data_IF_213104036441
#
_entry.id   IF_213104036441
#
_cell.length_a   1.000
_cell.length_b   1.000
_cell.length_c   1.000
_cell.angle_alpha   90.00
_cell.angle_beta   90.00
_cell.angle_gamma   90.00
#
_symmetry.space_group_name_H-M   'P 1'
#
loop_
_entity.id
_entity.type
_entity.pdbx_description
1 polymer ?
#
# COMPACT_ATOMS: atom_id res chain seq x y z
N UNK A 1 -0.34 -11.06 -0.88
CA UNK A 1 1.28 -9.93 -1.16
C UNK A 1 1.34 -10.79 -3.00
N UNK A 2 1.51 -9.37 -3.08
CA UNK A 2 1.51 -9.36 -4.55
C UNK A 2 3.10 -10.47 -4.51
N UNK A 3 3.32 -11.08 -5.94
CA UNK A 3 4.30 -12.26 -6.44
C UNK A 3 5.13 -11.37 -7.42
N UNK A 4 6.24 -10.84 -7.38
CA UNK A 4 6.73 -10.80 -8.35
C UNK A 4 7.59 -11.49 -8.68
N UNK A 5 8.09 -12.20 -10.10
CA UNK A 5 8.99 -12.96 -10.66
C UNK A 5 9.53 -11.73 -11.54
N UNK A 6 10.89 -12.23 -11.46
CA UNK A 6 11.68 -11.24 -12.16
C UNK A 6 11.51 -11.86 -13.25
N UNK A 7 11.79 -11.13 -14.50
CA UNK A 7 11.67 -11.52 -15.83
C UNK A 7 12.87 -11.62 -16.47
N UNK A 8 13.04 -12.26 -17.47
CA UNK A 8 14.14 -13.03 -18.22
C UNK A 8 14.71 -11.70 -18.80
N UNK A 9 15.85 -11.11 -18.75
CA UNK A 9 17.32 -9.98 -19.48
C UNK A 9 16.85 -8.94 -18.32
N UNK A 10 16.23 -8.65 -17.54
CA UNK A 10 15.66 -7.71 -16.35
C UNK A 10 16.50 -7.46 -15.96
N UNK A 11 17.19 -6.11 -15.34
CA UNK A 11 17.91 -5.60 -14.41
C UNK A 11 17.45 -5.90 -13.09
N UNK A 12 18.08 -5.65 -12.02
CA UNK A 12 17.71 -6.00 -10.30
C UNK A 12 17.04 -4.69 -10.28
N UNK A 13 17.05 -3.58 -10.62
CA UNK A 13 16.84 -1.83 -9.90
C UNK A 13 15.38 -1.72 -11.02
N UNK A 14 14.97 -2.61 -11.81
CA UNK A 14 13.59 -2.49 -12.59
C UNK A 14 12.71 -3.31 -12.29
N UNK A 15 13.19 -4.80 -11.18
CA UNK A 15 12.49 -5.62 -11.08
C UNK A 15 11.50 -5.15 -9.72
N UNK A 16 13.15 -4.22 -8.87
CA UNK A 16 12.46 -3.84 -7.58
C UNK A 16 11.92 -2.86 -7.65
N UNK A 17 11.65 -2.02 -8.69
CA UNK A 17 10.61 -0.65 -9.25
C UNK A 17 8.97 -1.24 -9.31
N UNK A 18 9.63 -2.12 -10.32
CA UNK A 18 7.98 -2.88 -9.95
C UNK A 18 7.55 -3.99 -9.02
N UNK A 19 8.14 -4.51 -7.83
CA UNK A 19 8.15 -4.52 -6.78
C UNK A 19 7.49 -3.30 -5.82
N UNK A 20 8.18 -2.18 -5.81
CA UNK A 20 8.03 -1.22 -5.03
C UNK A 20 6.23 -0.93 -5.39
N UNK A 21 5.93 -0.73 -6.61
CA UNK A 21 4.89 -0.31 -7.32
C UNK A 21 3.65 -0.99 -6.82
N UNK A 22 4.35 -2.35 -7.03
CA UNK A 22 2.65 -3.53 -6.73
C UNK A 22 2.84 -3.38 -5.25
N UNK A 23 3.51 -3.31 -4.15
CA UNK A 23 3.20 -3.13 -2.94
C UNK A 23 2.89 -1.85 -2.57
N UNK A 24 3.01 -0.84 -3.31
CA UNK A 24 2.30 0.15 -2.93
C UNK A 24 0.53 0.17 -3.64
N UNK A 25 0.72 -0.18 -4.61
CA UNK A 25 -0.78 -0.48 -5.02
C UNK A 25 -1.69 -1.95 -4.23
N UNK A 26 -1.32 -2.67 -3.90
CA UNK A 26 -1.87 -3.67 -2.58
C UNK A 26 -2.04 -2.84 -1.50
N UNK A 27 -1.48 -1.86 -1.25
CA UNK A 27 -2.01 -0.83 0.14
C UNK A 27 -1.47 -1.49 1.13
N UNK A 28 -0.53 -2.40 1.11
CA UNK A 28 0.35 -3.60 2.32
C UNK A 28 0.42 -2.79 3.55
N UNK A 29 1.17 -1.80 3.38
CA UNK A 29 2.13 -0.67 4.28
C UNK A 29 1.17 -0.14 4.93
N UNK A 30 0.18 0.35 4.14
CA UNK A 30 -0.88 1.62 4.62
C UNK A 30 -1.73 0.42 5.81
N UNK A 31 -2.04 -0.58 5.61
CA UNK A 31 -3.31 -1.35 5.94
C UNK A 31 -2.41 -1.42 7.54
N UNK A 32 -1.15 -2.40 7.31
CA UNK A 32 -0.12 -2.18 8.58
C UNK A 32 -0.03 -0.84 9.68
N UNK A 33 -0.21 0.24 9.01
CA UNK A 33 -0.03 0.86 9.72
C UNK A 33 -1.41 1.47 10.78
N UNK A 34 -2.46 1.32 9.84
CA UNK A 34 -3.97 1.23 10.20
C UNK A 34 -4.22 0.74 11.50
N UNK A 35 -3.36 -0.60 11.56
CA UNK A 35 -3.88 -1.76 12.45
C UNK A 35 -2.89 -2.04 13.69
N UNK A 36 -1.75 -0.93 13.34
CA UNK A 36 -0.94 -0.58 14.53
C UNK A 36 -0.78 -0.23 16.25
N UNK A 37 -2.28 0.62 16.03
CA UNK A 37 -3.11 0.73 17.46
C UNK A 37 -4.72 0.72 17.29
N UNK A 38 -5.13 0.52 18.50
CA UNK A 38 -6.53 0.58 18.40
C UNK A 38 -7.54 2.01 18.05
N UNK A 39 -7.70 2.04 16.88
CA UNK A 39 -8.52 3.16 16.50
C UNK A 39 -10.59 3.19 16.95
N UNK A 40 -10.64 4.30 17.87
CA UNK A 40 -12.47 4.50 17.86
C UNK A 40 -12.97 4.32 17.03
N UNK A 41 -13.82 3.86 16.56
CA UNK A 41 -14.37 3.55 15.83
C UNK A 41 -15.21 5.02 14.79
N UNK A 42 -15.64 6.01 15.50
CA UNK A 42 -15.43 7.30 15.23
C UNK A 42 -14.27 7.68 14.50
N UNK A 43 -13.68 7.79 14.79
CA UNK A 43 -12.14 8.43 14.22
C UNK A 43 -11.31 7.32 13.23
N UNK A 44 -12.00 6.29 12.75
CA UNK A 44 -11.79 5.18 11.91
C UNK A 44 -12.69 5.66 10.52
N UNK A 45 -13.82 6.19 11.16
CA UNK A 45 -14.88 6.65 10.02
C UNK A 45 -14.26 7.98 9.23
N UNK A 46 -13.79 8.99 10.11
CA UNK A 46 -12.85 10.40 10.10
C UNK A 46 -12.31 10.11 9.44
N UNK A 47 -11.19 9.42 9.39
CA UNK A 47 -9.60 9.06 8.76
C UNK A 47 -10.12 8.72 7.56
N UNK A 48 -11.23 7.45 7.36
CA UNK A 48 -11.51 7.08 5.73
C UNK A 48 -12.23 8.30 4.98
N UNK A 49 -12.74 9.26 5.52
CA UNK A 49 -13.22 10.21 4.62
C UNK A 49 -12.73 11.67 4.58
N UNK A 50 -11.68 12.00 4.85
CA UNK A 50 -10.70 12.56 4.66
C UNK A 50 -9.51 12.43 3.71
N UNK A 51 -9.27 10.64 3.90
CA UNK A 51 -8.43 10.26 2.72
C UNK A 51 -9.55 10.24 1.47
N UNK A 52 -10.38 9.93 1.37
CA UNK A 52 -11.18 9.55 0.07
C UNK A 52 -11.73 10.93 -0.49
N UNK A 53 -11.47 12.16 0.23
CA UNK A 53 -11.04 13.41 0.02
C UNK A 53 -9.86 13.80 -0.54
N UNK A 54 -8.94 13.39 0.29
CA UNK A 54 -7.35 13.66 -0.58
C UNK A 54 -7.23 12.88 -2.08
N UNK A 55 -7.99 11.96 -2.20
CA UNK A 55 -7.82 10.96 -3.02
C UNK A 55 -8.33 11.74 -4.68
N UNK A 56 -9.23 12.32 -4.43
CA UNK A 56 -9.96 13.44 -5.67
C UNK A 56 -9.51 14.53 -6.16
#
# INVERSE_FOLDING_TARGET
MPKTVVRDGETLDIAMKRFKRQVNKAGTIQDYRKHDFFLKKGLKRKLKSENARRKH
#
